data_IF_848564728196
#
_entry.id   IF_848564728196
#
_cell.length_a   1.000
_cell.length_b   1.000
_cell.length_c   1.000
_cell.angle_alpha   90.00
_cell.angle_beta   90.00
_cell.angle_gamma   90.00
#
_symmetry.space_group_name_H-M   'P 1'
#
loop_
_entity.id
_entity.type
_entity.pdbx_description
1 polymer ?
#
# COMPACT_ATOMS: atom_id res chain seq x y z
N UNK A 1 -42.04 32.37 -36.85
CA UNK A 1 -42.50 33.58 -37.43
C UNK A 1 -41.89 35.20 -36.09
N UNK A 2 -40.59 35.25 -36.59
CA UNK A 2 -40.15 35.89 -37.47
C UNK A 2 -38.35 35.43 -37.18
N UNK A 3 -37.03 35.17 -37.70
CA UNK A 3 -36.62 35.22 -38.33
C UNK A 3 -35.76 36.53 -38.22
N UNK A 4 -34.40 36.42 -38.61
CA UNK A 4 -33.41 37.52 -39.30
C UNK A 4 -33.05 38.98 -38.43
N UNK A 5 -32.09 39.65 -38.71
CA UNK A 5 -30.95 39.73 -39.60
C UNK A 5 -29.65 39.87 -38.84
N UNK A 6 -28.37 39.80 -39.39
CA UNK A 6 -26.82 40.24 -39.62
C UNK A 6 -26.73 41.68 -39.79
N UNK A 7 -25.69 42.29 -39.14
CA UNK A 7 -24.76 42.99 -39.61
C UNK A 7 -23.50 43.48 -38.80
N UNK A 8 -22.38 42.72 -38.82
CA UNK A 8 -21.26 43.57 -39.37
C UNK A 8 -21.15 45.07 -38.82
N UNK A 9 -19.96 45.61 -38.43
CA UNK A 9 -18.54 44.93 -38.67
C UNK A 9 -17.12 45.82 -38.05
N UNK A 10 -16.15 45.77 -38.13
CA UNK A 10 -14.72 46.14 -37.31
C UNK A 10 -15.04 46.85 -36.70
N UNK A 11 -13.35 46.75 -35.65
CA UNK A 11 -12.77 47.62 -35.23
C UNK A 11 -11.91 47.16 -33.99
N UNK A 12 -10.68 46.32 -33.86
CA UNK A 12 -9.86 47.56 -33.38
C UNK A 12 -9.91 47.82 -31.49
N UNK A 13 -8.15 47.67 -31.23
CA UNK A 13 -7.97 48.17 -29.88
C UNK A 13 -7.96 47.04 -28.74
N UNK A 14 -6.35 47.36 -28.57
CA UNK A 14 -5.69 46.84 -27.45
C UNK A 14 -5.68 47.36 -26.61
N UNK A 15 -5.22 46.71 -25.11
CA UNK A 15 -5.13 47.82 -23.70
C UNK A 15 -5.41 46.38 -22.75
N UNK A 16 -4.44 45.75 -21.83
CA UNK A 16 -3.28 46.14 -20.79
C UNK A 16 -4.56 46.38 -19.80
N UNK A 17 -4.48 45.75 -18.38
CA UNK A 17 -4.16 46.23 -17.24
C UNK A 17 -5.78 45.74 -15.88
N UNK A 18 -5.35 44.90 -15.30
CA UNK A 18 -5.30 45.31 -13.79
C UNK A 18 -7.37 45.58 -13.39
N UNK A 19 -7.89 44.19 -12.45
CA UNK A 19 -8.73 44.46 -11.67
C UNK A 19 -8.85 43.50 -11.05
N UNK A 20 -8.45 43.21 -9.77
CA UNK A 20 -8.94 43.89 -8.84
C UNK A 20 -9.79 43.25 -7.72
N UNK A 21 -9.50 42.52 -6.82
CA UNK A 21 -10.73 41.76 -5.16
C UNK A 21 -9.74 40.95 -4.67
N UNK A 22 -10.33 40.79 -3.72
CA UNK A 22 -10.23 41.38 -2.83
C UNK A 22 -9.28 40.67 -1.14
N UNK A 23 -9.07 41.94 -0.11
CA UNK A 23 -8.09 41.63 1.01
C UNK A 23 -9.57 40.27 1.69
N UNK A 24 -8.55 39.51 2.35
CA UNK A 24 -8.69 38.87 3.68
C UNK A 24 -7.03 38.86 4.60
N UNK A 25 -8.08 40.10 5.69
CA UNK A 25 -6.54 40.20 6.69
C UNK A 25 -7.65 39.56 8.05
N UNK A 26 -7.09 38.49 8.51
CA UNK A 26 -6.87 38.42 9.86
C UNK A 26 -5.52 37.85 10.72
N UNK A 27 -5.04 38.71 11.00
CA UNK A 27 -3.69 38.36 11.95
C UNK A 27 -3.99 37.80 12.88
N UNK A 28 -3.35 36.50 13.80
CA UNK A 28 -3.28 36.25 15.05
C UNK A 28 -2.06 34.98 14.91
N UNK A 29 -1.19 35.89 15.03
CA UNK A 29 0.33 35.31 15.55
C UNK A 29 -0.04 34.26 16.89
N UNK A 30 -0.23 33.37 16.91
CA UNK A 30 0.22 32.26 18.56
C UNK A 30 0.98 31.56 18.36
N UNK A 31 1.89 31.50 18.74
CA UNK A 31 3.35 30.79 19.22
C UNK A 31 2.76 29.67 19.47
N UNK A 32 2.21 28.68 18.45
CA UNK A 32 2.49 26.94 18.58
C UNK A 32 3.90 26.33 17.94
N UNK A 33 4.89 26.28 18.94
CA UNK A 33 5.41 25.34 18.31
C UNK A 33 5.23 23.66 18.04
N UNK A 34 5.33 23.42 16.90
CA UNK A 34 4.83 22.03 16.66
C UNK A 34 5.49 21.26 17.50
N UNK A 35 4.77 20.68 19.02
CA UNK A 35 5.53 19.81 19.50
C UNK A 35 5.88 18.71 18.30
N UNK A 36 6.88 17.81 18.55
CA UNK A 36 6.97 16.89 17.57
C UNK A 36 5.59 15.64 18.51
N UNK A 37 4.82 15.61 17.21
CA UNK A 37 4.14 14.44 17.19
C UNK A 37 5.03 13.39 17.58
N UNK A 38 4.53 13.17 18.89
CA UNK A 38 5.47 11.50 19.09
C UNK A 38 4.57 10.46 18.36
N UNK A 39 5.10 10.18 17.06
CA UNK A 39 4.48 9.11 16.18
C UNK A 39 4.85 7.82 17.52
N UNK A 40 3.90 7.10 17.81
CA UNK A 40 3.91 6.20 18.36
C UNK A 40 4.94 5.32 17.45
N UNK A 41 5.45 4.69 17.80
CA UNK A 41 6.82 3.78 16.93
C UNK A 41 5.96 2.97 16.35
N UNK A 42 6.02 3.16 15.14
CA UNK A 42 5.29 2.58 13.84
C UNK A 42 5.69 0.48 14.62
N UNK A 43 4.86 0.08 14.76
CA UNK A 43 4.85 -1.29 15.17
C UNK A 43 5.58 -2.27 13.91
N UNK A 44 6.63 -1.77 13.05
CA UNK A 44 7.61 -2.39 12.19
C UNK A 44 8.53 -3.60 13.28
N UNK A 45 8.00 -4.52 13.59
CA UNK A 45 8.57 -5.47 14.00
C UNK A 45 9.90 -5.98 12.86
N UNK A 46 11.10 -5.63 12.93
CA UNK A 46 11.84 -6.13 12.36
C UNK A 46 11.76 -7.53 12.05
N UNK A 47 11.58 -8.25 10.58
CA UNK A 47 11.70 -9.41 10.83
C UNK A 47 13.41 -9.80 10.76
N UNK A 48 13.28 -10.64 11.43
CA UNK A 48 14.34 -11.37 12.25
C UNK A 48 15.35 -12.01 10.67
N UNK A 49 16.87 -12.11 10.67
CA UNK A 49 17.71 -12.57 9.78
C UNK A 49 17.29 -13.67 9.12
N UNK A 50 16.94 -13.99 7.88
CA UNK A 50 16.90 -14.81 7.21
C UNK A 50 17.53 -16.41 7.55
N UNK A 51 16.91 -17.12 8.09
CA UNK A 51 17.72 -18.37 8.81
C UNK A 51 18.42 -19.50 7.74
N UNK A 52 17.67 -19.03 5.98
CA UNK A 52 17.91 -20.41 4.92
C UNK A 52 17.63 -19.61 3.94
N UNK A 53 18.23 -19.87 2.58
CA UNK A 53 17.63 -19.50 1.18
C UNK A 53 16.20 -20.04 1.11
N UNK A 54 16.18 -19.48 -0.12
CA UNK A 54 14.54 -20.04 -0.61
C UNK A 54 14.97 -21.44 -1.00
N UNK A 55 15.61 -21.34 -1.89
CA UNK A 55 16.25 -23.30 -2.43
C UNK A 55 16.38 -23.89 -2.03
N UNK A 56 16.73 -23.91 -0.64
CA UNK A 56 16.96 -25.00 0.55
C UNK A 56 15.72 -24.62 1.21
N UNK A 57 14.79 -24.00 1.44
CA UNK A 57 13.33 -23.97 1.66
C UNK A 57 12.17 -25.10 1.08
N UNK A 58 12.44 -24.75 -0.81
CA UNK A 58 11.83 -24.82 -1.43
C UNK A 58 11.99 -26.60 -1.43
N UNK A 59 13.43 -27.24 -1.30
CA UNK A 59 13.94 -28.27 -1.50
C UNK A 59 13.44 -29.21 -0.34
N UNK A 60 13.52 -28.62 0.54
CA UNK A 60 13.18 -29.50 2.15
C UNK A 60 11.97 -29.19 3.13
N UNK A 61 11.18 -29.76 3.02
CA UNK A 61 9.80 -29.52 3.91
C UNK A 61 10.18 -29.40 5.47
N UNK A 62 11.09 -30.34 6.04
CA UNK A 62 11.45 -30.13 7.07
C UNK A 62 12.36 -28.96 7.75
N UNK A 63 13.32 -28.71 6.79
CA UNK A 63 13.42 -27.17 6.92
C UNK A 63 12.86 -25.72 7.11
N UNK A 64 11.75 -26.20 5.83
CA UNK A 64 10.53 -24.81 5.88
C UNK A 64 10.11 -25.10 7.06
N UNK A 65 9.68 -26.15 8.09
CA UNK A 65 9.03 -26.31 9.18
C UNK A 65 9.39 -25.62 10.32
N UNK A 66 10.83 -26.14 9.96
CA UNK A 66 11.92 -25.60 11.29
C UNK A 66 11.86 -24.38 11.05
N UNK A 67 12.20 -23.56 9.63
CA UNK A 67 12.57 -22.16 9.79
C UNK A 67 11.39 -21.11 10.27
N UNK A 68 9.56 -21.73 9.49
CA UNK A 68 8.98 -21.01 9.89
C UNK A 68 8.44 -20.98 11.59
N UNK A 69 8.32 -21.94 12.01
CA UNK A 69 8.53 -22.19 13.47
C UNK A 69 9.19 -21.20 14.45
N UNK A 70 10.21 -21.33 14.18
CA UNK A 70 11.52 -20.23 14.52
C UNK A 70 11.27 -19.07 14.32
N UNK A 71 10.56 -18.35 13.04
CA UNK A 71 10.29 -17.37 12.70
C UNK A 71 8.98 -16.71 13.56
N UNK A 72 8.31 -17.39 13.74
CA UNK A 72 6.62 -16.93 14.57
C UNK A 72 7.54 -17.16 15.82
N UNK A 73 8.05 -17.97 16.77
CA UNK A 73 9.02 -17.68 17.97
C UNK A 73 9.23 -16.12 18.24
N UNK A 74 10.45 -16.11 17.51
CA UNK A 74 11.19 -14.67 16.71
C UNK A 74 9.87 -13.62 17.04
N UNK A 75 8.93 -13.42 16.38
CA UNK A 75 7.93 -12.98 16.10
C UNK A 75 6.80 -12.58 16.94
N UNK A 76 6.85 -13.45 18.30
CA UNK A 76 5.94 -13.74 19.22
C UNK A 76 4.49 -13.60 19.09
N UNK A 77 4.40 -14.53 17.91
CA UNK A 77 3.06 -15.21 17.33
C UNK A 77 2.98 -16.63 17.68
N UNK A 78 1.41 -16.88 17.63
CA UNK A 78 1.56 -18.32 17.48
C UNK A 78 1.53 -19.32 16.43
N UNK A 79 1.73 -20.54 16.31
CA UNK A 79 2.45 -21.08 15.26
C UNK A 79 1.45 -22.14 15.29
N UNK A 80 0.50 -21.77 14.20
CA UNK A 80 -1.32 -23.22 14.14
C UNK A 80 -0.63 -23.84 12.90
N UNK A 81 -1.18 -25.16 12.91
CA UNK A 81 -1.72 -25.66 11.35
C UNK A 81 -3.04 -25.52 11.24
N UNK A 82 -3.55 -24.68 10.34
CA UNK A 82 -4.72 -25.35 10.52
C UNK A 82 -5.62 -26.71 9.31
N UNK A 83 -6.73 -27.00 10.30
CA UNK A 83 -7.08 -28.00 9.32
C UNK A 83 -8.16 -27.70 7.94
N UNK A 84 -7.83 -28.45 7.08
CA UNK A 84 -8.98 -28.33 5.99
C UNK A 84 -9.40 -30.01 5.83
N UNK A 85 -10.39 -30.07 5.47
CA UNK A 85 -11.09 -31.48 5.44
C UNK A 85 -11.40 -32.50 6.16
N UNK A 86 -10.77 -31.68 7.46
CA UNK A 86 -10.47 -32.72 8.32
C UNK A 86 -8.73 -33.53 8.59
N UNK A 87 -8.30 -32.48 7.79
CA UNK A 87 -6.30 -32.95 7.72
C UNK A 87 -5.91 -31.94 7.81
N UNK A 88 -4.60 -31.63 8.27
CA UNK A 88 -3.62 -30.73 8.70
C UNK A 88 -3.41 -30.35 7.08
N UNK A 89 -2.85 -28.83 6.68
CA UNK A 89 -2.88 -28.00 5.97
C UNK A 89 -1.45 -28.85 5.58
N UNK A 90 -1.02 -28.70 3.97
CA UNK A 90 0.52 -28.87 3.87
C UNK A 90 1.22 -27.34 3.77
N UNK A 91 1.83 -27.20 4.70
CA UNK A 91 2.20 -25.43 4.26
C UNK A 91 3.38 -25.53 3.20
N UNK A 92 4.01 -26.30 3.35
CA UNK A 92 5.19 -26.59 2.69
C UNK A 92 4.84 -26.86 1.00
N UNK A 93 4.23 -27.59 0.91
CA UNK A 93 3.15 -27.67 -0.48
C UNK A 93 2.51 -26.60 -1.26
N UNK A 94 1.77 -25.88 0.18
CA UNK A 94 0.76 -24.69 -0.69
C UNK A 94 2.02 -23.16 -0.79
N UNK A 95 2.94 -23.51 0.11
CA UNK A 95 4.09 -22.22 -0.22
C UNK A 95 4.81 -22.43 -1.26
N UNK A 96 5.36 -23.57 -1.61
CA UNK A 96 5.77 -23.67 -3.24
C UNK A 96 5.05 -23.41 -4.67
N UNK A 97 3.58 -23.84 -4.01
CA UNK A 97 2.71 -23.42 -5.44
C UNK A 97 2.54 -22.02 -5.54
N UNK A 98 2.30 -21.02 -4.17
CA UNK A 98 1.71 -19.77 -4.15
C UNK A 98 3.31 -19.03 -4.45
N UNK A 99 4.75 -19.28 -4.71
CA UNK A 99 5.63 -18.66 -4.51
C UNK A 99 6.28 -18.75 -5.87
N UNK A 100 5.93 -20.13 -6.60
CA UNK A 100 6.19 -20.76 -8.22
C UNK A 100 5.68 -19.60 -9.16
N UNK A 101 4.34 -19.93 -8.77
CA UNK A 101 2.97 -18.30 -9.58
C UNK A 101 3.64 -17.42 -9.50
N UNK A 102 4.07 -16.89 -8.56
CA UNK A 102 4.34 -14.89 -8.44
C UNK A 102 3.75 -14.71 -7.13
N UNK A 103 3.45 -15.31 -6.55
CA UNK A 103 2.71 -15.14 -5.27
C UNK A 103 1.47 -14.58 -4.69
N UNK A 104 1.43 -14.30 -3.31
CA UNK A 104 -0.08 -14.59 -2.89
C UNK A 104 -0.90 -12.84 -3.81
N UNK A 105 -0.36 -12.57 -3.82
CA UNK A 105 -1.00 -11.05 -4.49
C UNK A 105 -1.25 -11.37 -6.14
N UNK A 106 -0.26 -11.86 -6.53
CA UNK A 106 -0.69 -12.61 -7.94
C UNK A 106 -1.86 -13.51 -8.08
N UNK A 107 -2.00 -14.21 -7.25
CA UNK A 107 -3.09 -15.63 -6.99
C UNK A 107 -4.49 -14.77 -7.28
N UNK A 108 -4.46 -13.77 -6.27
CA UNK A 108 -5.77 -13.12 -5.54
C UNK A 108 -6.27 -12.09 -6.52
N UNK A 109 -5.23 -11.73 -7.48
CA UNK A 109 -5.82 -10.96 -8.66
C UNK A 109 -5.99 -11.64 -9.87
N UNK A 110 -5.38 -12.45 -10.00
CA UNK A 110 -5.82 -13.47 -11.12
C UNK A 110 -7.26 -14.53 -10.48
N UNK A 111 -7.40 -14.77 -9.41
CA UNK A 111 -8.48 -15.71 -8.87
C UNK A 111 -8.17 -16.98 -9.03
N UNK A 112 -6.81 -17.47 -8.97
CA UNK A 112 -6.54 -18.73 -9.05
C UNK A 112 -6.08 -19.80 -7.63
N UNK A 113 -6.99 -19.59 -7.08
CA UNK A 113 -7.10 -19.83 -5.75
C UNK A 113 -6.93 -21.68 -5.26
#
# INVERSE_FOLDING_TARGET
>A
MVEQERTEEAGGGGGSGSGGKLAMASSSAANQSPLPKKEAPSNYHLYPPALAKYEDVVACPKLFMATLEKLHAAMGTKFMIPIIGGKDLDLHRLFVEVTSRGGIEKIIRERRW
#
